data_IF_376048986239
#
_entry.id   IF_376048986239
#
_cell.length_a   1.000
_cell.length_b   1.000
_cell.length_c   1.000
_cell.angle_alpha   90.00
_cell.angle_beta   90.00
_cell.angle_gamma   90.00
#
_symmetry.space_group_name_H-M   'P 1'
#
loop_
_entity.id
_entity.type
_entity.pdbx_description
1 polymer ?
#
# COMPACT_ATOMS: atom_id res chain seq x y z
N UNK A 1 28.02 -31.17 -30.11
CA UNK A 1 26.50 -30.98 -29.80
C UNK A 1 26.28 -31.76 -28.82
N UNK A 2 26.49 -30.99 -27.78
CA UNK A 2 25.17 -30.04 -27.43
C UNK A 2 24.47 -31.01 -25.90
N UNK A 3 24.13 -30.69 -24.87
CA UNK A 3 24.11 -29.82 -23.80
C UNK A 3 24.72 -29.67 -22.95
N UNK A 4 25.13 -29.15 -22.36
CA UNK A 4 25.42 -28.67 -21.05
C UNK A 4 24.25 -28.45 -20.15
N UNK A 5 23.42 -29.24 -19.48
CA UNK A 5 21.88 -28.43 -18.77
C UNK A 5 22.88 -27.69 -17.54
N UNK A 6 23.59 -26.58 -17.73
CA UNK A 6 23.43 -25.35 -16.73
C UNK A 6 23.54 -25.59 -15.60
N UNK A 7 24.29 -26.43 -14.73
CA UNK A 7 24.11 -26.30 -12.97
C UNK A 7 23.94 -24.80 -12.35
N UNK A 8 22.26 -24.45 -12.05
CA UNK A 8 22.34 -22.90 -12.17
C UNK A 8 23.31 -23.11 -10.76
N UNK A 9 24.35 -22.03 -10.50
CA UNK A 9 24.76 -21.82 -9.35
C UNK A 9 23.65 -20.89 -8.47
N UNK A 10 22.99 -21.44 -7.51
CA UNK A 10 22.43 -20.97 -6.71
C UNK A 10 23.24 -19.88 -6.34
N UNK A 11 23.92 -18.90 -6.45
CA UNK A 11 24.51 -17.44 -5.60
C UNK A 11 23.67 -17.37 -4.47
N UNK A 12 23.91 -17.28 -3.20
CA UNK A 12 23.47 -17.56 -2.20
C UNK A 12 22.66 -16.02 -2.44
N UNK A 13 21.02 -15.78 -2.22
CA UNK A 13 20.75 -14.75 -2.36
C UNK A 13 20.87 -13.64 -1.14
N UNK A 14 21.62 -12.59 -1.61
CA UNK A 14 21.91 -11.80 -0.57
C UNK A 14 21.20 -11.53 0.34
N UNK A 15 20.78 -12.18 1.53
CA UNK A 15 19.97 -11.38 3.01
C UNK A 15 20.96 -10.23 2.88
N UNK A 16 19.69 -9.28 2.12
CA UNK A 16 19.93 -7.98 2.43
C UNK A 16 19.36 -8.10 3.93
N UNK A 17 20.32 -7.80 4.97
CA UNK A 17 19.96 -7.56 6.14
C UNK A 17 19.37 -6.10 6.10
N UNK A 18 18.11 -6.09 6.10
CA UNK A 18 17.54 -5.29 6.65
C UNK A 18 17.25 -5.60 8.10
N UNK A 19 18.84 -4.80 8.85
CA UNK A 19 18.79 -4.78 10.16
C UNK A 19 17.89 -3.89 10.62
N UNK A 20 16.86 -3.65 10.62
CA UNK A 20 15.92 -2.36 11.37
C UNK A 20 16.51 -2.81 12.47
N UNK A 21 17.86 -1.47 12.75
CA UNK A 21 18.13 -1.64 13.92
C UNK A 21 17.23 -0.72 15.26
N UNK A 22 16.15 -0.98 16.16
CA UNK A 22 15.48 -0.76 17.26
C UNK A 22 16.69 0.07 18.26
N UNK A 23 16.73 1.51 17.93
CA UNK A 23 17.31 2.70 18.72
C UNK A 23 15.83 2.73 19.76
N UNK A 24 15.82 1.83 21.20
CA UNK A 24 14.99 2.46 21.91
C UNK A 24 13.49 1.08 21.80
N UNK A 25 12.96 0.95 20.74
CA UNK A 25 12.10 0.07 20.36
C UNK A 25 11.72 0.74 19.41
N UNK A 26 12.20 1.65 18.67
CA UNK A 26 11.73 2.62 17.34
C UNK A 26 11.81 1.74 15.85
N UNK A 27 10.73 1.20 15.17
CA UNK A 27 10.76 0.86 13.88
C UNK A 27 11.72 2.00 12.78
N UNK A 28 11.84 2.62 13.16
CA UNK A 28 12.36 3.43 12.16
C UNK A 28 12.79 5.01 12.25
N UNK A 29 13.55 6.13 11.79
CA UNK A 29 13.65 7.53 12.00
C UNK A 29 12.07 8.25 12.07
N UNK A 30 11.53 7.71 11.14
CA UNK A 30 10.23 8.97 11.38
C UNK A 30 9.63 8.50 11.96
N UNK A 31 9.29 7.15 12.75
CA UNK A 31 8.93 6.86 13.75
C UNK A 31 9.43 7.41 15.46
N UNK A 32 10.44 7.58 15.20
CA UNK A 32 11.01 8.12 16.53
C UNK A 32 10.71 9.64 16.55
N UNK A 33 10.74 10.17 15.25
CA UNK A 33 10.17 11.59 15.38
C UNK A 33 8.40 11.91 15.65
N UNK A 34 7.56 10.85 15.30
CA UNK A 34 6.18 10.52 15.53
C UNK A 34 5.94 10.25 17.34
N UNK A 35 7.10 9.68 17.75
CA UNK A 35 7.36 9.78 19.74
C UNK A 35 7.51 11.04 19.88
N UNK A 36 8.20 11.24 19.79
CA UNK A 36 8.74 13.04 20.10
C UNK A 36 7.80 13.98 19.85
N UNK A 37 6.95 13.73 18.83
CA UNK A 37 6.06 14.86 18.50
C UNK A 37 4.80 14.67 19.36
N UNK A 38 4.54 12.95 19.83
CA UNK A 38 3.34 12.88 20.76
C UNK A 38 4.13 13.59 22.02
N UNK A 39 5.02 12.96 22.53
CA UNK A 39 5.54 13.54 23.98
C UNK A 39 5.25 14.73 23.99
N UNK A 40 5.77 15.74 23.24
CA UNK A 40 5.51 17.07 23.69
C UNK A 40 3.81 17.84 23.53
N UNK A 41 3.35 16.82 23.49
CA UNK A 41 1.59 17.24 23.83
C UNK A 41 0.96 18.32 22.75
N UNK A 42 1.48 18.29 21.64
CA UNK A 42 0.94 19.33 20.75
C UNK A 42 0.22 19.04 19.79
N UNK A 43 -1.25 19.95 19.19
CA UNK A 43 -1.57 18.94 18.00
C UNK A 43 -0.83 19.40 17.12
N UNK A 44 -0.24 18.50 16.38
CA UNK A 44 0.46 18.28 15.30
C UNK A 44 0.03 19.47 14.03
N UNK A 45 -1.37 19.74 13.98
CA UNK A 45 -1.71 20.91 13.32
C UNK A 45 -0.90 22.54 13.84
N UNK A 46 -0.60 22.62 15.04
CA UNK A 46 0.83 24.13 15.50
C UNK A 46 1.67 23.31 15.85
N UNK A 47 2.77 22.20 15.23
CA UNK A 47 3.76 22.05 16.11
C UNK A 47 4.80 22.85 15.34
N UNK A 48 5.89 23.41 15.98
CA UNK A 48 6.99 24.04 15.68
C UNK A 48 7.99 22.97 15.04
N UNK A 49 8.29 22.64 13.92
CA UNK A 49 8.97 21.97 13.63
C UNK A 49 10.48 21.52 13.63
N UNK A 50 10.86 23.19 13.86
CA UNK A 50 11.89 23.32 15.07
C UNK A 50 12.79 22.87 15.62
N UNK A 51 11.79 22.74 16.95
CA UNK A 51 11.97 22.19 18.40
C UNK A 51 11.70 20.67 18.40
N UNK A 52 11.01 20.07 17.26
CA UNK A 52 11.66 18.84 16.82
C UNK A 52 12.14 18.09 16.65
N UNK A 53 13.02 19.22 15.58
CA UNK A 53 14.33 18.93 14.84
C UNK A 53 15.54 18.61 15.63
N UNK A 54 15.61 20.02 17.00
CA UNK A 54 16.35 20.15 17.72
C UNK A 54 16.23 19.11 19.23
N UNK A 55 14.94 18.65 19.32
CA UNK A 55 14.99 17.61 20.17
C UNK A 55 15.47 15.54 19.39
N UNK A 56 15.20 15.78 18.52
CA UNK A 56 15.65 14.47 17.76
C UNK A 56 17.47 14.42 17.11
N UNK A 57 17.95 15.73 16.73
CA UNK A 57 19.25 15.93 17.10
C UNK A 57 19.70 15.93 18.07
N UNK A 58 19.20 16.63 19.39
CA UNK A 58 19.79 15.80 21.00
C UNK A 58 19.63 14.58 21.41
N UNK A 59 18.57 13.88 20.69
CA UNK A 59 18.40 12.53 20.99
C UNK A 59 19.99 11.55 20.32
N UNK A 60 19.79 11.83 19.33
CA UNK A 60 21.09 11.23 18.27
C UNK A 60 22.47 11.55 18.83
N UNK A 61 22.34 12.85 19.36
CA UNK A 61 23.76 13.16 19.45
C UNK A 61 24.08 12.58 20.93
N UNK A 62 22.76 12.06 21.86
CA UNK A 62 23.06 11.71 23.54
C UNK A 62 23.42 10.35 22.75
N UNK A 63 22.75 9.18 21.72
CA UNK A 63 22.89 8.29 21.64
C UNK A 63 24.26 8.03 21.20
N UNK A 64 24.83 9.06 20.33
CA UNK A 64 26.35 8.45 19.61
C UNK A 64 27.41 9.02 20.73
N UNK A 65 27.20 9.59 21.89
CA UNK A 65 28.18 9.48 22.82
C UNK A 65 28.43 8.32 23.57
N UNK A 66 27.37 7.61 23.80
CA UNK A 66 26.93 6.11 24.58
C UNK A 66 27.57 5.09 24.05
N UNK A 67 28.13 5.13 22.88
CA UNK A 67 28.21 4.09 21.98
C UNK A 67 27.02 3.22 21.17
N UNK A 68 26.35 4.20 20.18
CA UNK A 68 24.91 3.25 19.76
C UNK A 68 26.44 2.93 18.01
N UNK A 69 26.42 2.04 17.43
CA UNK A 69 26.30 1.84 15.86
C UNK A 69 25.08 2.52 15.22
N UNK A 70 24.66 3.91 15.26
CA UNK A 70 23.82 4.72 15.19
C UNK A 70 23.44 4.18 13.64
N UNK A 71 22.52 3.84 12.86
CA UNK A 71 21.70 2.87 11.83
C UNK A 71 22.17 4.35 10.81
N UNK A 72 22.76 3.93 9.63
CA UNK A 72 22.44 5.37 8.45
C UNK A 72 21.70 5.92 8.18
N UNK A 73 20.39 5.41 8.16
CA UNK A 73 18.88 6.18 8.18
C UNK A 73 18.35 6.88 9.29
N UNK A 74 19.31 6.96 10.36
CA UNK A 74 18.87 8.00 11.60
C UNK A 74 20.03 8.97 11.08
N UNK A 75 21.25 8.87 10.92
CA UNK A 75 21.88 9.71 10.01
C UNK A 75 21.85 10.85 9.06
N UNK A 76 20.96 10.02 8.23
CA UNK A 76 20.43 10.65 7.11
C UNK A 76 19.24 12.15 7.80
N UNK A 77 18.40 11.08 8.49
CA UNK A 77 17.56 12.37 8.57
C UNK A 77 17.78 13.17 10.04
N UNK A 78 19.24 13.02 10.66
CA UNK A 78 19.50 14.13 11.28
C UNK A 78 20.28 14.70 10.31
N UNK A 79 21.19 14.96 9.50
CA UNK A 79 21.69 15.87 8.65
C UNK A 79 20.45 16.31 7.74
N UNK A 80 19.44 15.83 7.32
CA UNK A 80 18.40 16.70 6.96
C UNK A 80 17.51 17.73 8.03
N UNK A 81 17.11 17.05 8.93
CA UNK A 81 16.83 18.08 9.85
C UNK A 81 17.38 19.51 10.65
N UNK A 82 19.36 18.91 10.42
CA UNK A 82 19.98 19.95 10.16
C UNK A 82 19.90 20.71 9.03
N UNK A 83 19.80 20.41 8.48
CA UNK A 83 19.48 21.55 6.86
C UNK A 83 18.05 22.01 6.90
N UNK A 84 17.02 21.26 7.40
CA UNK A 84 15.81 21.88 7.42
C UNK A 84 15.79 23.09 8.29
N UNK A 85 16.30 22.87 9.67
CA UNK A 85 16.56 24.25 10.45
C UNK A 85 17.54 25.08 10.39
N UNK A 86 18.40 25.03 9.45
CA UNK A 86 19.79 26.24 8.90
C UNK A 86 18.24 26.82 8.17
N UNK A 87 17.74 26.60 7.04
CA UNK A 87 17.13 26.70 6.35
C UNK A 87 15.37 27.36 7.01
N UNK A 88 14.88 27.31 7.64
CA UNK A 88 14.11 27.87 8.53
C UNK A 88 14.71 29.31 9.35
N UNK A 89 16.16 29.13 9.49
CA UNK A 89 16.59 30.30 10.67
C UNK A 89 16.94 31.51 9.52
N UNK A 90 17.35 30.78 8.27
CA UNK A 90 17.67 31.78 7.51
C UNK A 90 16.48 32.72 6.39
N UNK A 91 16.86 33.88 5.83
CA UNK A 91 15.94 34.67 5.43
C UNK A 91 15.93 34.28 4.17
N UNK A 92 14.71 34.20 3.80
CA UNK A 92 14.22 33.37 2.45
C UNK A 92 15.21 34.69 1.56
N UNK A 93 16.00 34.50 0.48
CA UNK A 93 16.27 34.88 -0.67
C UNK A 93 15.47 34.53 -2.04
N UNK A 94 15.28 35.79 -2.68
CA UNK A 94 14.28 35.28 -3.74
C UNK A 94 14.89 34.74 -5.19
N UNK A 95 16.24 34.77 -5.13
CA UNK A 95 16.46 34.02 -6.52
C UNK A 95 16.82 32.06 -5.92
N UNK A 96 16.37 31.83 -4.89
CA UNK A 96 16.50 29.94 -4.14
C UNK A 96 15.69 29.21 -5.10
N UNK A 97 16.34 28.38 -6.59
CA UNK A 97 15.37 27.46 -7.22
C UNK A 97 14.93 26.01 -5.65
N UNK A 98 15.35 26.64 -4.91
CA UNK A 98 14.93 25.02 -3.77
C UNK A 98 14.02 25.36 -3.37
N UNK A 99 13.19 24.63 -2.59
CA UNK A 99 12.23 24.50 -1.73
C UNK A 99 11.98 25.53 -0.24
N UNK A 100 11.26 26.52 -0.32
CA UNK A 100 11.28 27.29 0.98
C UNK A 100 11.35 26.96 2.38
N UNK A 101 12.45 26.85 3.12
CA UNK A 101 12.07 25.91 4.78
C UNK A 101 10.70 25.86 5.30
N UNK A 102 9.61 26.84 5.18
CA UNK A 102 8.69 26.69 5.82
C UNK A 102 7.74 25.25 4.51
N UNK A 103 7.89 25.62 3.47
CA UNK A 103 7.79 24.45 2.37
C UNK A 103 8.23 22.60 2.87
N UNK A 104 9.35 22.74 3.18
CA UNK A 104 10.00 21.91 3.57
C UNK A 104 9.41 21.01 4.55
N UNK A 105 9.32 21.92 5.80
CA UNK A 105 8.45 22.18 7.08
C UNK A 105 6.74 21.62 7.21
N UNK A 106 6.65 21.43 6.12
CA UNK A 106 5.14 21.29 6.25
C UNK A 106 4.88 20.10 5.23
N UNK A 107 5.60 19.76 4.23
CA UNK A 107 5.48 18.15 3.47
C UNK A 107 5.97 17.32 5.22
N UNK A 108 7.15 17.52 5.77
CA UNK A 108 7.34 16.90 7.00
C UNK A 108 6.23 16.68 7.62
N UNK A 109 5.64 17.47 7.53
CA UNK A 109 4.60 17.74 9.17
C UNK A 109 3.16 16.87 8.44
N UNK A 110 3.00 16.94 7.11
CA UNK A 110 1.70 16.26 6.45
C UNK A 110 2.38 14.48 6.17
N UNK A 111 3.67 14.48 6.43
CA UNK A 111 4.17 12.83 6.41
C UNK A 111 3.28 12.53 7.86
N UNK A 112 4.43 13.02 9.14
CA UNK A 112 4.12 12.34 10.45
C UNK A 112 2.47 12.48 10.64
N UNK A 113 1.40 12.94 10.00
CA UNK A 113 -0.05 13.31 10.48
C UNK A 113 -0.03 12.04 9.46
N UNK A 114 0.29 11.64 8.52
CA UNK A 114 -0.14 10.69 7.49
C UNK A 114 0.19 9.19 8.61
N UNK A 115 1.53 8.88 8.72
CA UNK A 115 2.31 8.22 9.74
C UNK A 115 1.60 7.69 10.90
N UNK A 116 0.64 9.40 11.37
CA UNK A 116 -0.56 9.15 12.81
C UNK A 116 -1.67 8.37 12.55
N UNK A 117 -2.08 9.06 11.54
CA UNK A 117 -3.62 8.46 11.23
C UNK A 117 -3.66 6.60 11.12
N UNK A 118 -2.17 6.78 9.99
CA UNK A 118 -2.32 5.22 9.86
C UNK A 118 -2.28 4.05 10.88
N UNK A 119 -1.22 4.94 12.05
CA UNK A 119 -1.22 4.15 13.50
C UNK A 119 -2.33 3.72 13.84
N UNK A 120 -2.74 5.13 14.20
CA UNK A 120 -4.41 5.52 14.82
C UNK A 120 -5.27 4.28 14.27
N UNK A 121 -5.83 3.98 12.67
CA UNK A 121 -6.42 3.17 12.39
C UNK A 121 -5.49 1.70 12.35
N UNK A 122 -4.33 1.52 12.44
CA UNK A 122 -3.80 0.14 12.48
C UNK A 122 -4.68 -0.76 14.30
N UNK A 123 -4.13 0.61 14.83
CA UNK A 123 -4.76 0.64 16.90
C UNK A 123 -6.26 -0.40 16.73
N UNK A 124 -6.54 0.83 15.67
CA UNK A 124 -8.21 0.45 15.73
C UNK A 124 -8.38 -0.87 14.87
N UNK A 125 -7.86 -1.14 14.08
CA UNK A 125 -7.73 -2.76 13.57
C UNK A 125 -7.62 -4.09 14.53
N UNK A 126 -6.75 -3.43 15.37
CA UNK A 126 -5.68 -4.51 16.39
C UNK A 126 -6.94 -4.73 17.09
N UNK A 127 -7.48 -3.93 17.82
CA UNK A 127 -8.62 -4.46 18.69
C UNK A 127 -10.10 -5.01 18.28
N UNK A 128 -10.30 -5.08 16.71
CA UNK A 128 -11.41 -5.64 15.97
C UNK A 128 -10.81 -7.59 16.66
N UNK A 129 -12.22 -8.16 16.81
CA UNK A 129 -12.35 -9.10 16.83
C UNK A 129 -12.19 -9.94 16.03
N UNK A 130 -11.22 -11.05 16.01
CA UNK A 130 -11.41 -12.01 15.23
C UNK A 130 -11.56 -13.20 14.94
N UNK A 131 -12.09 -12.95 13.78
CA UNK A 131 -12.61 -14.74 13.07
C UNK A 131 -11.72 -15.74 13.49
N UNK A 132 -12.28 -16.77 13.91
CA UNK A 132 -11.72 -18.02 14.20
C UNK A 132 -11.00 -17.98 15.68
N UNK A 133 -10.71 -16.90 16.05
CA UNK A 133 -10.14 -16.91 17.83
C UNK A 133 -11.44 -15.91 18.38
N UNK A 134 -12.06 -15.09 18.37
CA UNK A 134 -13.24 -13.70 19.16
C UNK A 134 -14.62 -14.18 18.46
N UNK A 135 -14.72 -14.48 16.87
CA UNK A 135 -15.95 -14.59 16.57
C UNK A 135 -15.82 -16.04 15.69
N UNK A 136 -16.33 -17.02 15.35
CA UNK A 136 -16.79 -18.66 15.08
C UNK A 136 -18.16 -18.09 13.91
N UNK A 137 -17.60 -18.49 12.60
CA UNK A 137 -18.57 -18.12 11.93
C UNK A 137 -19.48 -19.56 11.76
N UNK A 138 -21.00 -18.60 11.72
CA UNK A 138 -22.03 -20.27 11.66
C UNK A 138 -21.55 -21.08 10.80
N UNK A 139 -21.72 -22.73 11.03
CA UNK A 139 -21.72 -23.93 10.21
C UNK A 139 -22.53 -23.63 9.22
N UNK A 140 -22.54 -25.05 8.42
CA UNK A 140 -23.43 -25.02 7.15
C UNK A 140 -24.67 -24.31 7.67
N UNK A 141 -24.45 -23.28 6.33
CA UNK A 141 -25.68 -22.32 6.67
C UNK A 141 -26.82 -23.27 5.68
N UNK A 142 -28.27 -22.92 5.60
CA UNK A 142 -29.14 -23.57 5.34
C UNK A 142 -29.47 -22.58 4.01
N UNK A 143 -29.06 -23.20 2.73
CA UNK A 143 -28.87 -22.62 1.65
C UNK A 143 -29.86 -22.40 1.06
N UNK A 144 -30.20 -20.75 1.05
CA UNK A 144 -31.36 -20.37 0.41
C UNK A 144 -31.75 -21.48 -1.17
N UNK A 145 -32.76 -22.20 -1.74
CA UNK A 145 -32.64 -22.59 -2.98
C UNK A 145 -33.48 -21.69 -4.04
N UNK A 146 -32.30 -20.98 -4.22
CA UNK A 146 -33.22 -19.82 -5.52
C UNK A 146 -33.53 -20.80 -6.79
N UNK A 147 -35.42 -21.11 -6.24
CA UNK A 147 -36.23 -21.38 -7.62
C UNK A 147 -36.04 -20.65 -8.60
N UNK A 148 -35.49 -20.48 -9.69
CA UNK A 148 -35.56 -19.75 -10.60
C UNK A 148 -36.38 -20.62 -11.89
N UNK A 149 -38.10 -19.83 -11.86
CA UNK A 149 -38.62 -19.89 -12.76
C UNK A 149 -38.63 -18.90 -13.77
N UNK A 150 -38.19 -19.65 -14.90
CA UNK A 150 -38.04 -18.73 -16.27
C UNK A 150 -39.66 -18.57 -17.13
N UNK A 151 -39.77 -17.60 -17.12
CA UNK A 151 -41.52 -16.77 -17.64
C UNK A 151 -40.47 -16.44 -19.48
N UNK A 152 -41.05 -17.47 -20.24
CA UNK A 152 -41.04 -17.35 -21.52
C UNK A 152 -41.63 -15.97 -22.04
N UNK A 153 -42.10 -15.17 -22.55
CA UNK A 153 -43.10 -14.22 -23.40
C UNK A 153 -42.56 -14.18 -24.52
N UNK A 154 -43.31 -15.32 -25.03
CA UNK A 154 -43.25 -15.95 -26.34
C UNK A 154 -45.03 -15.76 -27.28
N UNK A 155 -45.14 -15.27 -28.29
CA UNK A 155 -46.24 -14.47 -28.82
C UNK A 155 -46.65 -16.51 -29.95
N UNK A 156 -47.67 -16.58 -30.22
CA UNK A 156 -48.02 -18.42 -30.92
C UNK A 156 -47.30 -17.99 -32.51
N UNK A 157 -46.77 -16.95 -33.20
CA UNK A 157 -46.30 -16.40 -34.37
C UNK A 157 -44.34 -16.77 -34.27
N UNK A 158 -44.00 -16.56 -32.71
CA UNK A 158 -42.81 -16.82 -32.73
C UNK A 158 -42.71 -18.67 -32.56
N UNK A 159 -43.18 -19.08 -31.95
CA UNK A 159 -43.92 -20.98 -31.87
C UNK A 159 -44.06 -21.32 -33.21
N UNK A 160 -44.60 -20.21 -34.11
CA UNK A 160 -44.81 -21.22 -35.49
C UNK A 160 -43.93 -20.74 -36.50
N UNK A 161 -42.98 -19.22 -36.77
CA UNK A 161 -41.94 -19.14 -36.89
C UNK A 161 -40.45 -20.20 -36.50
N UNK A 162 -40.38 -20.23 -35.26
CA UNK A 162 -39.58 -21.40 -34.87
C UNK A 162 -39.90 -22.63 -35.35
N UNK A 163 -40.78 -22.99 -35.32
CA UNK A 163 -41.47 -24.63 -36.26
C UNK A 163 -41.03 -25.10 -37.57
N UNK A 164 -41.72 -23.22 -38.19
CA UNK A 164 -41.33 -23.12 -39.90
C UNK A 164 -39.84 -23.02 -40.29
N UNK A 165 -38.74 -22.64 -39.41
CA UNK A 165 -37.28 -22.34 -39.30
C UNK A 165 -37.03 -23.69 -39.19
N UNK A 166 -37.53 -24.63 -38.12
CA UNK A 166 -36.73 -25.82 -37.97
C UNK A 166 -37.50 -26.51 -39.29
N UNK A 167 -38.84 -26.61 -40.12
CA UNK A 167 -38.96 -27.25 -41.19
C UNK A 167 -38.11 -27.15 -42.42
N UNK A 168 -38.40 -25.87 -42.57
CA UNK A 168 -36.91 -25.28 -43.13
C UNK A 168 -35.75 -25.56 -43.75
N UNK A 169 -34.92 -26.20 -42.53
CA UNK A 169 -33.77 -26.56 -41.83
C UNK A 169 -33.46 -28.13 -42.61
N UNK A 170 -34.92 -29.19 -42.33
CA UNK A 170 -35.13 -29.97 -41.95
C UNK A 170 -35.16 -30.18 -43.93
N UNK A 171 -35.80 -29.38 -44.78
CA UNK A 171 -36.09 -29.93 -46.31
C UNK A 171 -35.27 -28.99 -47.13
N UNK A 172 -33.99 -28.41 -47.09
CA UNK A 172 -33.22 -28.36 -47.87
C UNK A 172 -32.30 -29.15 -49.05
N UNK A 173 -33.20 -28.94 -49.75
CA UNK A 173 -32.63 -29.87 -51.12
C UNK A 173 -31.03 -29.96 -50.99
N UNK A 174 -30.76 -31.24 -51.79
CA UNK A 174 -29.42 -31.15 -52.20
C UNK A 174 -29.70 -30.62 -53.92
N UNK A 175 -29.34 -29.75 -54.38
CA UNK A 175 -28.86 -29.60 -55.85
C UNK A 175 -27.53 -30.22 -56.58
N UNK A 176 -27.57 -31.61 -56.77
CA UNK A 176 -26.45 -32.26 -57.99
C UNK A 176 -26.40 -31.17 -59.15
N UNK A 177 -25.84 -31.04 -59.53
CA UNK A 177 -25.40 -30.06 -60.89
C UNK A 177 -24.44 -31.15 -61.37
N UNK A 178 -24.79 -31.74 -62.36
CA UNK A 178 -24.09 -32.44 -63.35
C UNK A 178 -23.39 -31.73 -64.38
N UNK A 179 -21.95 -31.94 -63.88
CA UNK A 179 -21.41 -31.28 -65.64
C UNK A 179 -21.28 -31.25 -66.83
N UNK A 180 -21.30 -30.74 -67.95
CA UNK A 180 -21.17 -30.63 -69.23
C UNK A 180 -20.10 -30.97 -69.75
N UNK A 181 -19.52 -32.06 -70.57
CA UNK A 181 -18.53 -32.71 -71.12
C UNK A 181 -18.27 -31.39 -72.32
#
# INVERSE_FOLDING_TARGET
MADQVDTFEEEPVREMYDLVLDLDGFEGPIDLLLTLARQQKVDLAKMSILKLAEQYLAFITAAKQLRLEVAADYLVMAAWLAYLKSRLLLPATEEDEEASGPELAEALTFQLRRLDSMREAGEKLLVLPRLGRDVFRRGAPEGMEVVRTAVYEVSLYDLLKAYGDNRRRATGSHLTIEASQ
#
